data_IF_693885361777
#
_entry.id   IF_693885361777
#
_cell.length_a   1.000
_cell.length_b   1.000
_cell.length_c   1.000
_cell.angle_alpha   90.00
_cell.angle_beta   90.00
_cell.angle_gamma   90.00
#
_symmetry.space_group_name_H-M   'P 1'
#
loop_
_entity.id
_entity.type
_entity.pdbx_description
1 polymer ?
#
# COMPACT_ATOMS: atom_id res chain seq x y z
N UNK A 1 -14.04 1.39 1.64
CA UNK A 1 -12.45 2.02 0.97
C UNK A 1 -11.78 2.18 -0.14
N UNK A 2 -10.96 2.95 -0.01
CA UNK A 2 -10.48 4.11 -0.95
C UNK A 2 -9.18 3.60 -1.21
N UNK A 3 -8.50 2.67 -2.04
CA UNK A 3 -7.32 2.19 -2.41
C UNK A 3 -6.57 3.73 -2.99
N UNK A 4 -5.08 3.17 -2.54
CA UNK A 4 -3.74 4.28 -3.60
C UNK A 4 -3.59 3.21 -4.29
N UNK A 5 -2.91 3.50 -4.93
CA UNK A 5 -2.18 2.88 -6.13
C UNK A 5 -0.94 3.28 -6.26
N UNK A 6 -0.36 2.33 -6.18
CA UNK A 6 1.16 1.91 -6.18
C UNK A 6 2.12 2.94 -7.23
N UNK A 7 3.18 3.76 -7.05
CA UNK A 7 3.68 4.04 -8.15
C UNK A 7 5.74 3.61 -8.31
N UNK A 8 6.15 3.90 -9.52
CA UNK A 8 7.25 3.48 -9.76
C UNK A 8 8.70 3.77 -8.12
N UNK A 9 8.19 5.36 -7.74
CA UNK A 9 8.56 5.97 -7.08
C UNK A 9 8.29 5.33 -5.21
N UNK A 10 6.90 4.48 -5.03
CA UNK A 10 6.38 4.08 -4.00
C UNK A 10 6.77 2.30 -4.20
N UNK A 11 7.03 1.77 -5.17
CA UNK A 11 8.01 0.67 -5.34
C UNK A 11 9.47 0.23 -5.18
N UNK A 12 10.17 1.85 -5.20
CA UNK A 12 11.17 1.86 -5.03
C UNK A 12 11.90 2.15 -3.38
N UNK A 13 10.49 2.28 -2.44
CA UNK A 13 10.71 2.34 -1.22
C UNK A 13 10.94 4.06 -0.78
N UNK A 14 10.62 4.65 -1.83
CA UNK A 14 10.99 6.44 -1.52
C UNK A 14 10.11 7.22 -0.71
N UNK A 15 10.52 7.76 0.17
CA UNK A 15 9.58 8.30 1.63
C UNK A 15 9.11 9.73 0.68
N UNK A 16 7.92 10.14 1.11
CA UNK A 16 7.29 11.26 0.76
C UNK A 16 8.26 12.15 1.26
N UNK A 17 7.73 13.73 0.93
CA UNK A 17 8.30 14.94 1.18
C UNK A 17 7.87 14.63 2.69
N UNK A 18 8.88 15.72 3.92
CA UNK A 18 7.81 16.07 5.34
C UNK A 18 6.55 16.92 4.96
N UNK A 19 6.39 17.48 3.58
CA UNK A 19 5.36 18.59 3.97
C UNK A 19 4.28 17.87 3.09
N UNK A 20 4.20 16.73 2.43
CA UNK A 20 3.31 15.39 2.23
C UNK A 20 2.74 14.84 3.12
N UNK A 21 3.62 14.36 3.63
CA UNK A 21 3.55 13.37 5.37
C UNK A 21 2.29 14.20 5.96
N UNK A 22 3.27 15.70 6.57
CA UNK A 22 2.21 16.51 7.44
C UNK A 22 0.95 16.91 6.88
N UNK A 23 0.59 16.86 5.85
CA UNK A 23 -0.72 17.24 5.17
C UNK A 23 -1.55 16.17 5.03
N UNK A 24 -1.09 14.79 4.86
CA UNK A 24 -1.37 13.65 4.87
C UNK A 24 -1.95 13.28 6.48
N UNK A 25 -1.35 13.47 7.25
CA UNK A 25 -1.33 13.20 9.09
C UNK A 25 -2.57 14.65 9.12
N UNK A 26 -3.37 15.74 9.16
CA UNK A 26 -3.89 16.59 9.26
C UNK A 26 -4.88 16.54 8.71
N UNK A 27 -5.29 15.74 7.40
CA UNK A 27 -6.13 14.98 6.50
C UNK A 27 -6.54 14.02 7.10
N UNK A 28 -6.18 12.85 7.68
CA UNK A 28 -6.33 11.87 8.39
C UNK A 28 -7.01 12.00 9.68
N UNK A 29 -6.26 12.80 10.79
CA UNK A 29 -6.74 13.53 11.49
C UNK A 29 -8.26 13.63 11.96
N UNK A 30 -8.36 14.47 10.60
CA UNK A 30 -9.74 15.16 10.26
C UNK A 30 -11.07 13.70 10.34
N UNK A 31 -10.92 13.28 9.55
CA UNK A 31 -11.24 12.12 8.86
C UNK A 31 -11.69 11.45 9.82
N UNK A 32 -10.64 10.89 10.71
CA UNK A 32 -10.56 10.27 12.26
C UNK A 32 -11.48 11.09 13.42
N UNK A 33 -11.10 12.34 13.58
CA UNK A 33 -12.36 12.62 14.12
C UNK A 33 -13.77 13.28 13.98
N UNK A 34 -14.07 12.85 12.58
CA UNK A 34 -15.18 13.55 11.73
C UNK A 34 -15.86 11.63 11.74
N UNK A 35 -15.57 10.21 12.83
CA UNK A 35 -15.49 8.74 12.73
C UNK A 35 -15.66 8.37 11.70
N UNK A 36 -15.25 8.69 10.73
CA UNK A 36 -15.20 8.26 9.39
C UNK A 36 -14.50 7.01 9.17
N UNK A 37 -13.16 7.37 9.54
CA UNK A 37 -11.91 6.00 9.55
C UNK A 37 -12.07 4.92 10.55
N UNK A 38 -11.96 3.84 10.09
CA UNK A 38 -11.96 2.42 10.70
C UNK A 38 -10.55 2.35 11.07
N UNK A 39 -9.76 2.36 9.75
CA UNK A 39 -8.00 2.11 9.82
C UNK A 39 -7.80 2.86 8.66
N UNK A 40 -6.65 3.06 8.63
CA UNK A 40 -5.66 3.51 7.24
C UNK A 40 -4.34 3.12 7.54
N UNK A 41 -3.66 2.23 6.49
CA UNK A 41 -2.32 1.95 6.63
C UNK A 41 -1.84 2.06 5.26
N UNK A 42 -0.26 2.48 5.52
CA UNK A 42 0.45 2.24 4.29
C UNK A 42 1.03 0.67 4.04
N UNK A 43 1.29 0.60 2.98
CA UNK A 43 1.65 -1.23 2.43
C UNK A 43 3.42 -0.84 2.02
N UNK A 44 4.08 -2.00 2.22
CA UNK A 44 5.36 -1.94 1.77
C UNK A 44 5.65 -2.19 0.35
N UNK A 45 6.82 -1.58 -0.35
CA UNK A 45 7.02 -2.16 -1.97
C UNK A 45 6.62 -3.59 -2.00
N UNK A 46 6.38 -4.12 -3.07
CA UNK A 46 5.89 -5.09 -3.58
C UNK A 46 7.46 -6.43 -3.32
N UNK A 47 8.71 -5.61 -3.27
CA UNK A 47 9.57 -6.42 -3.17
C UNK A 47 9.40 -7.37 -2.03
N UNK A 48 9.43 -6.31 -0.80
CA UNK A 48 8.62 -7.38 0.42
C UNK A 48 7.24 -8.13 0.75
N UNK A 49 7.13 -8.00 -0.79
CA UNK A 49 5.72 -8.74 -0.36
C UNK A 49 5.76 -10.59 -0.67
N UNK A 50 4.54 -11.20 -0.72
CA UNK A 50 4.64 -12.41 -1.20
C UNK A 50 3.35 -12.35 -2.09
N UNK A 51 3.27 -13.16 -2.97
CA UNK A 51 1.47 -14.38 -3.13
C UNK A 51 2.12 -15.30 -2.94
N UNK A 52 0.31 -16.30 -2.46
CA UNK A 52 0.35 -17.33 -2.52
C UNK A 52 -0.86 -17.52 -3.53
N UNK A 53 -0.21 -18.50 -4.31
CA UNK A 53 -1.18 -19.17 -5.24
C UNK A 53 -1.88 -20.60 -4.72
N UNK A 54 -3.17 -20.99 -4.84
CA UNK A 54 -3.94 -21.86 -4.23
C UNK A 54 -4.70 -22.54 -5.67
N UNK A 55 -3.92 -24.21 -5.91
CA UNK A 55 -4.66 -24.59 -6.78
C UNK A 55 -4.96 -26.21 -6.01
N UNK A 56 -6.57 -26.26 -5.77
CA UNK A 56 -6.83 -27.31 -4.95
C UNK A 56 -6.22 -27.55 -3.75
N UNK A 57 -5.06 -28.32 -3.69
CA UNK A 57 -4.39 -28.71 -2.21
C UNK A 57 -3.00 -28.44 -2.46
N UNK A 58 -2.94 -27.52 -3.80
CA UNK A 58 -1.29 -27.29 -4.15
C UNK A 58 -1.34 -25.62 -3.10
N UNK A 59 0.43 -25.45 -3.01
CA UNK A 59 0.17 -23.58 -2.82
C UNK A 59 1.39 -23.29 -3.24
N UNK A 60 1.64 -22.21 -4.11
CA UNK A 60 3.26 -22.11 -4.66
C UNK A 60 3.14 -20.37 -3.98
N UNK A 61 4.23 -19.94 -3.57
CA UNK A 61 4.85 -18.66 -2.81
C UNK A 61 5.23 -18.14 -4.18
N UNK A 62 5.05 -17.09 -4.45
CA UNK A 62 5.44 -16.02 -5.42
C UNK A 62 6.01 -14.63 -5.19
N UNK A 63 8.05 -14.89 -4.78
CA UNK A 63 8.17 -13.43 -4.42
C UNK A 63 8.06 -12.21 -5.21
N UNK A 64 7.79 -11.07 -4.70
CA UNK A 64 7.87 -9.75 -5.50
C UNK A 64 9.19 -9.81 -5.58
N UNK A 65 9.70 -8.56 -6.41
CA UNK A 65 8.49 -7.20 -7.46
C UNK A 65 7.93 -8.03 -8.16
N UNK A 66 6.20 -7.52 -7.92
CA UNK A 66 5.59 -8.01 -8.80
C UNK A 66 5.30 -6.83 -10.41
N UNK A 67 5.29 -7.49 -11.82
CA UNK A 67 5.85 -6.75 -12.93
C UNK A 67 4.53 -5.51 -13.09
N UNK A 68 3.55 -5.53 -12.72
CA UNK A 68 2.42 -3.71 -13.33
C UNK A 68 2.39 -3.30 -11.98
N UNK A 69 2.97 -3.02 -11.73
CA UNK A 69 3.44 -1.54 -10.26
C UNK A 69 2.07 -0.58 -10.62
N UNK A 70 1.43 -0.40 -11.52
CA UNK A 70 0.57 0.23 -12.04
C UNK A 70 -1.01 -0.25 -11.16
N UNK A 71 -1.35 -1.70 -11.18
CA UNK A 71 -2.04 -2.03 -10.93
C UNK A 71 -1.69 -3.21 -9.46
N UNK A 72 -0.72 -2.19 -9.01
CA UNK A 72 -0.27 -2.81 -7.01
C UNK A 72 -1.18 -1.83 -6.29
N UNK A 73 -1.39 -2.15 -5.05
CA UNK A 73 -2.04 -1.40 -4.12
C UNK A 73 -0.55 -0.92 -2.97
N UNK A 74 -0.68 0.77 -2.73
CA UNK A 74 -0.15 0.85 -1.76
C UNK A 74 -0.55 1.02 -0.30
N UNK A 75 -1.78 1.46 0.15
CA UNK A 75 -2.57 1.65 0.68
C UNK A 75 -3.77 2.00 0.80
#
# INVERSE_FOLDING_TARGET
MVLVKATEASEKGAPATPEAFEAMARFNEELVNAGVVLAADGLTASSMGKRVAFDGASRTVIDGPFTETRELVAG
#
